data_IF_931310501117
#
_entry.id   IF_931310501117
#
_cell.length_a   1.000
_cell.length_b   1.000
_cell.length_c   1.000
_cell.angle_alpha   90.00
_cell.angle_beta   90.00
_cell.angle_gamma   90.00
#
_symmetry.space_group_name_H-M   'P 1'
#
loop_
_entity.id
_entity.type
_entity.pdbx_description
1 polymer ?
#
# COMPACT_ATOMS: atom_id res chain seq x y z
N UNK A 1 -9.80 -2.55 -28.86
CA UNK A 1 -9.55 -3.62 -27.97
C UNK A 1 -11.06 -3.35 -26.82
N UNK A 2 -11.53 -4.18 -27.23
CA UNK A 2 -13.05 -4.69 -26.18
C UNK A 2 -12.84 -5.13 -25.18
N UNK A 3 -12.61 -4.35 -24.40
CA UNK A 3 -12.81 -4.71 -22.06
C UNK A 3 -14.04 -5.47 -22.50
N UNK A 4 -14.17 -6.52 -22.36
CA UNK A 4 -15.12 -7.06 -21.56
C UNK A 4 -16.13 -6.74 -20.97
N UNK A 5 -17.41 -6.12 -21.50
CA UNK A 5 -18.26 -6.25 -20.69
C UNK A 5 -18.45 -7.32 -18.89
N UNK A 6 -18.48 -8.46 -19.17
CA UNK A 6 -18.90 -9.78 -18.37
C UNK A 6 -17.90 -9.04 -17.16
N UNK A 7 -16.82 -8.35 -17.12
CA UNK A 7 -16.41 -8.03 -15.82
C UNK A 7 -16.76 -7.08 -15.04
N UNK A 8 -17.49 -6.26 -15.45
CA UNK A 8 -17.81 -5.26 -14.67
C UNK A 8 -18.89 -5.41 -13.79
N UNK A 9 -19.68 -6.80 -14.38
CA UNK A 9 -21.11 -7.79 -13.68
C UNK A 9 -20.83 -8.05 -12.43
N UNK A 10 -19.48 -8.89 -12.28
CA UNK A 10 -19.24 -9.44 -11.51
C UNK A 10 -19.28 -8.92 -10.16
N UNK A 11 -18.77 -7.60 -10.01
CA UNK A 11 -18.20 -6.67 -8.59
C UNK A 11 -19.70 -5.71 -7.79
N UNK A 12 -20.77 -6.45 -7.86
CA UNK A 12 -21.83 -6.06 -7.69
C UNK A 12 -22.49 -6.26 -6.53
N UNK A 13 -21.69 -7.35 -6.10
CA UNK A 13 -22.35 -8.43 -4.08
C UNK A 13 -20.82 -7.97 -3.25
N UNK A 14 -21.31 -6.89 -2.73
CA UNK A 14 -20.76 -6.51 -1.35
C UNK A 14 -20.86 -5.12 -0.64
N UNK A 15 -21.96 -4.48 -0.90
CA UNK A 15 -22.71 -3.54 0.09
C UNK A 15 -22.53 -4.02 1.10
N UNK A 16 -21.27 -3.62 2.60
CA UNK A 16 -21.71 -4.05 3.76
C UNK A 16 -21.30 -2.38 3.79
N UNK A 17 -22.68 -2.04 4.32
CA UNK A 17 -22.76 -0.13 5.07
C UNK A 17 -21.99 -0.49 6.58
N UNK A 18 -20.56 -0.02 6.45
CA UNK A 18 -19.69 0.00 7.30
C UNK A 18 -20.39 1.35 8.11
N UNK A 19 -21.33 0.88 8.97
CA UNK A 19 -22.24 2.13 9.80
C UNK A 19 -21.33 3.19 10.83
N UNK A 20 -20.48 4.37 10.65
CA UNK A 20 -20.12 5.09 10.66
C UNK A 20 -19.55 4.82 12.15
N UNK A 21 -18.28 4.38 12.32
CA UNK A 21 -17.65 3.85 13.91
C UNK A 21 -17.17 5.27 14.51
N UNK A 22 -17.01 6.82 13.91
CA UNK A 22 -16.61 7.76 14.55
C UNK A 22 -17.82 8.21 15.89
N UNK A 23 -18.26 7.21 16.21
CA UNK A 23 -19.20 8.05 17.45
C UNK A 23 -18.87 6.71 18.97
N UNK A 24 -18.26 5.67 18.66
CA UNK A 24 -18.41 4.79 19.73
C UNK A 24 -17.09 4.84 21.13
N UNK A 25 -17.68 5.50 21.71
CA UNK A 25 -16.64 5.55 23.02
C UNK A 25 -15.86 4.45 23.26
N UNK A 26 -15.12 4.41 23.85
CA UNK A 26 -13.95 3.61 23.99
C UNK A 26 -14.48 2.54 25.10
N UNK A 27 -15.29 2.75 25.96
CA UNK A 27 -15.29 1.40 26.48
C UNK A 27 -16.17 0.07 26.05
N UNK A 28 -16.85 0.37 24.59
CA UNK A 28 -17.38 -0.96 23.81
C UNK A 28 -16.19 -1.15 23.54
N UNK A 29 -14.98 -0.84 22.87
CA UNK A 29 -13.98 -1.88 22.40
C UNK A 29 -13.46 -2.81 23.27
N UNK A 30 -13.42 -2.36 24.34
CA UNK A 30 -12.85 -3.33 25.23
C UNK A 30 -13.78 -4.73 25.65
N UNK A 31 -15.04 -4.18 25.87
CA UNK A 31 -15.87 -5.51 25.80
C UNK A 31 -15.98 -5.98 24.43
N UNK A 32 -15.55 -5.70 22.97
CA UNK A 32 -15.40 -6.42 22.45
C UNK A 32 -14.35 -7.81 22.24
N UNK A 33 -13.47 -7.16 23.29
CA UNK A 33 -12.21 -7.94 23.02
C UNK A 33 -12.39 -8.96 23.97
N UNK A 34 -12.82 -8.40 25.11
CA UNK A 34 -12.98 -9.49 26.33
C UNK A 34 -13.69 -10.93 25.40
N UNK A 35 -15.07 -11.13 24.42
CA UNK A 35 -16.30 -11.41 24.20
C UNK A 35 -15.40 -12.59 23.28
N UNK A 36 -14.71 -12.13 22.74
CA UNK A 36 -13.75 -12.87 20.96
C UNK A 36 -12.60 -13.82 22.01
N UNK A 37 -11.83 -13.65 22.99
CA UNK A 37 -10.83 -14.73 23.54
C UNK A 37 -11.39 -15.77 23.90
N UNK A 38 -12.72 -16.01 24.11
CA UNK A 38 -13.66 -17.02 24.33
C UNK A 38 -13.99 -18.02 23.74
N UNK A 39 -14.59 -17.36 22.05
CA UNK A 39 -14.57 -18.56 21.02
C UNK A 39 -13.65 -18.87 20.46
N UNK A 40 -13.12 -20.14 20.77
CA UNK A 40 -11.55 -20.59 19.67
C UNK A 40 -11.88 -20.55 18.29
N UNK A 41 -12.51 -19.86 18.01
CA UNK A 41 -12.34 -20.03 16.18
C UNK A 41 -11.20 -19.70 15.29
N UNK A 42 -10.44 -20.82 14.74
CA UNK A 42 -9.44 -20.93 13.78
C UNK A 42 -9.10 -19.84 13.32
N UNK A 43 -10.21 -19.13 11.90
CA UNK A 43 -10.11 -18.66 11.03
C UNK A 43 -10.14 -16.81 11.56
N UNK A 44 -10.24 -16.97 12.80
CA UNK A 44 -9.82 -15.21 13.83
C UNK A 44 -8.41 -14.70 13.71
N UNK A 45 -7.59 -15.71 13.22
CA UNK A 45 -6.15 -15.74 14.01
C UNK A 45 -5.59 -14.57 13.05
N UNK A 46 -5.86 -14.42 11.47
CA UNK A 46 -5.89 -13.37 10.30
C UNK A 46 -6.10 -12.35 10.89
N UNK A 47 -7.27 -11.97 11.51
CA UNK A 47 -8.31 -11.01 11.95
C UNK A 47 -7.66 -10.19 13.07
N UNK A 48 -6.68 -10.84 14.04
CA UNK A 48 -6.53 -10.08 15.28
C UNK A 48 -5.53 -9.01 14.46
N UNK A 49 -6.13 -7.85 14.30
CA UNK A 49 -5.27 -6.35 13.60
C UNK A 49 -4.65 -5.91 15.04
N UNK A 50 -3.63 -5.95 15.22
CA UNK A 50 -3.17 -4.80 15.96
C UNK A 50 -3.42 -3.65 16.07
N UNK A 51 -4.22 -3.40 16.23
CA UNK A 51 -5.30 -2.07 16.55
C UNK A 51 -4.59 -0.80 17.57
N UNK A 52 -3.59 -1.88 17.97
CA UNK A 52 -2.79 -0.81 19.57
C UNK A 52 -1.65 -0.21 19.03
N UNK A 53 -0.91 -0.94 18.29
CA UNK A 53 0.70 -0.32 17.20
C UNK A 53 0.58 0.63 16.44
N UNK A 54 0.23 2.03 17.13
CA UNK A 54 0.30 3.09 16.01
C UNK A 54 1.67 3.26 15.27
N UNK A 55 1.24 2.56 13.83
CA UNK A 55 2.70 2.29 13.27
C UNK A 55 3.15 3.80 12.60
N UNK A 56 4.65 4.13 12.86
CA UNK A 56 5.38 5.45 12.87
C UNK A 56 5.37 5.58 11.30
N UNK A 57 4.91 7.11 10.74
CA UNK A 57 5.23 6.94 9.41
C UNK A 57 6.62 7.32 8.94
N UNK A 58 7.47 7.02 9.88
CA UNK A 58 9.39 7.51 9.40
C UNK A 58 9.77 5.88 9.75
N UNK A 59 9.44 5.31 9.12
CA UNK A 59 9.90 4.08 8.63
C UNK A 59 9.80 3.49 6.89
N UNK A 60 9.94 4.80 6.22
CA UNK A 60 9.46 4.95 5.26
C UNK A 60 10.59 4.38 3.85
N UNK A 61 11.16 3.49 3.38
CA UNK A 61 11.94 3.62 2.24
C UNK A 61 11.71 3.48 0.84
N UNK A 62 12.14 4.41 0.35
CA UNK A 62 11.95 4.41 -0.98
C UNK A 62 13.16 3.99 -2.03
N UNK A 63 12.61 3.42 -3.10
CA UNK A 63 13.59 3.10 -4.28
C UNK A 63 13.26 3.50 -5.28
N UNK A 64 13.76 4.04 -6.80
CA UNK A 64 14.23 4.84 -7.82
C UNK A 64 15.18 4.63 -8.38
N UNK A 65 15.47 3.54 -9.23
CA UNK A 65 17.22 3.29 -9.35
C UNK A 65 17.27 4.24 -10.77
N UNK A 66 18.21 4.75 -10.93
CA UNK A 66 18.70 5.07 -12.42
C UNK A 66 19.50 4.39 -13.25
N UNK A 67 18.35 4.03 -14.33
CA UNK A 67 18.53 3.15 -15.56
C UNK A 67 20.07 4.67 -16.27
N UNK A 68 20.92 4.12 -17.02
CA UNK A 68 21.71 4.40 -18.34
C UNK A 68 21.14 4.56 -19.54
N UNK A 69 19.95 4.62 -19.38
CA UNK A 69 19.25 4.73 -20.97
C UNK A 69 20.34 4.06 -22.53
N UNK A 70 20.87 3.52 -21.97
CA UNK A 70 21.51 2.93 -22.95
C UNK A 70 20.40 1.02 -22.81
N UNK A 71 20.51 0.43 -23.58
CA UNK A 71 19.60 -0.72 -23.48
C UNK A 71 20.21 -1.78 -22.64
N UNK A 72 19.80 -1.90 -21.53
CA UNK A 72 19.57 -2.62 -20.64
C UNK A 72 19.30 -4.14 -20.98
N UNK A 73 19.92 -4.87 -21.96
CA UNK A 73 19.58 -5.89 -22.52
C UNK A 73 19.42 -6.96 -21.62
N UNK A 74 18.93 -7.35 -20.52
CA UNK A 74 18.34 -8.46 -19.78
C UNK A 74 17.06 -8.57 -20.20
N UNK A 75 17.15 -9.97 -20.62
CA UNK A 75 16.22 -10.57 -21.63
C UNK A 75 15.54 -10.33 -22.36
N UNK A 76 16.49 -9.80 -23.64
CA UNK A 76 15.78 -8.59 -24.83
C UNK A 76 15.15 -7.46 -24.95
N UNK A 77 14.74 -6.79 -23.47
CA UNK A 77 13.52 -5.53 -23.33
C UNK A 77 15.12 -4.19 -22.94
N UNK A 78 14.62 -3.21 -23.71
CA UNK A 78 15.38 -2.24 -23.93
C UNK A 78 14.73 -1.14 -22.19
N UNK A 79 15.29 -1.29 -21.23
CA UNK A 79 15.34 -0.17 -20.19
C UNK A 79 15.29 1.36 -20.34
N UNK A 80 14.05 1.98 -20.89
CA UNK A 80 14.18 3.19 -21.13
C UNK A 80 14.15 4.10 -19.49
N UNK A 81 14.56 5.43 -19.38
CA UNK A 81 14.63 6.26 -18.39
C UNK A 81 13.24 6.09 -17.78
N UNK A 82 13.35 6.15 -16.12
CA UNK A 82 11.85 6.19 -15.98
C UNK A 82 11.61 8.12 -14.56
N UNK A 83 11.94 8.59 -15.88
CA UNK A 83 11.88 10.48 -15.75
C UNK A 83 10.89 10.36 -14.56
N UNK A 84 10.00 9.98 -14.60
CA UNK A 84 8.52 10.30 -13.54
C UNK A 84 8.75 9.74 -12.21
N UNK A 85 9.82 8.48 -11.85
CA UNK A 85 10.48 7.95 -10.83
C UNK A 85 11.27 8.66 -10.24
N UNK A 86 12.07 9.91 -10.95
CA UNK A 86 12.94 11.01 -9.84
C UNK A 86 11.89 11.94 -9.52
N UNK A 87 11.00 12.10 -10.31
CA UNK A 87 10.06 13.51 -9.81
C UNK A 87 9.15 12.91 -8.65
N UNK A 88 8.84 11.33 -8.61
CA UNK A 88 7.63 11.18 -7.68
C UNK A 88 9.26 10.66 -6.62
N UNK A 89 10.42 10.55 -6.60
CA UNK A 89 11.28 10.46 -5.57
C UNK A 89 11.26 11.91 -4.89
N UNK A 90 11.70 12.90 -5.56
CA UNK A 90 11.89 14.30 -5.32
C UNK A 90 10.85 14.81 -4.28
N UNK A 91 9.56 14.37 -4.92
CA UNK A 91 8.42 14.78 -4.37
C UNK A 91 8.44 13.81 -2.60
N UNK A 92 8.21 12.72 -3.17
CA UNK A 92 7.97 12.09 -1.68
C UNK A 92 8.67 12.45 -0.56
N UNK A 93 10.53 12.58 -1.03
CA UNK A 93 11.62 12.91 0.31
C UNK A 93 11.27 14.09 0.79
N UNK A 94 10.81 15.22 -0.02
CA UNK A 94 10.20 16.26 0.96
C UNK A 94 8.91 16.36 1.59
N UNK A 95 8.25 15.61 1.10
CA UNK A 95 7.19 15.39 2.03
C UNK A 95 6.95 14.51 3.63
N UNK A 96 8.08 13.45 3.55
CA UNK A 96 8.42 12.16 4.44
C UNK A 96 9.56 12.99 4.95
N UNK A 97 10.48 13.48 5.87
CA UNK A 97 11.42 14.33 6.46
C UNK A 97 11.87 12.87 6.98
N UNK A 98 11.54 12.04 7.18
CA UNK A 98 12.12 10.52 7.39
C UNK A 98 12.43 9.52 6.74
N UNK A 99 11.79 9.84 5.29
CA UNK A 99 12.36 8.40 4.20
C UNK A 99 13.40 8.54 3.86
N UNK A 100 13.76 7.07 3.83
CA UNK A 100 15.28 6.82 3.61
C UNK A 100 15.21 6.74 2.07
N UNK A 101 16.06 7.13 1.34
CA UNK A 101 16.56 6.48 0.15
C UNK A 101 17.16 5.41 -0.52
N UNK A 102 16.91 4.16 -0.59
CA UNK A 102 17.42 2.75 -0.70
C UNK A 102 18.16 3.23 -1.62
N UNK A 103 19.69 3.19 -1.27
CA UNK A 103 21.01 2.79 -2.53
C UNK A 103 21.24 1.60 -2.02
N UNK A 104 21.09 0.76 -3.88
CA UNK A 104 21.91 -0.69 -3.19
C UNK A 104 23.19 -0.86 -4.76
N UNK A 105 23.86 -1.84 -4.07
CA UNK A 105 25.04 -2.21 -4.91
C UNK A 105 24.47 -3.32 -6.13
N UNK A 106 23.71 -4.24 -5.65
CA UNK A 106 23.41 -5.55 -6.20
C UNK A 106 22.22 -6.21 -5.46
N UNK A 107 21.39 -7.04 -6.05
CA UNK A 107 19.94 -7.67 -5.79
C UNK A 107 20.29 -7.72 -4.19
N UNK A 108 21.52 -8.67 -3.96
CA UNK A 108 21.59 -9.48 -2.45
C UNK A 108 21.05 -7.94 -1.52
N UNK A 109 21.89 -7.04 -2.07
CA UNK A 109 22.18 -5.88 -0.92
C UNK A 109 20.67 -4.99 -0.95
N UNK A 110 19.57 -5.03 -2.25
CA UNK A 110 18.36 -4.45 -2.01
C UNK A 110 17.68 -5.48 -1.44
N UNK A 111 17.60 -7.05 -1.45
CA UNK A 111 16.81 -7.81 -0.71
C UNK A 111 16.87 -7.85 1.23
N UNK A 112 18.07 -7.61 1.26
CA UNK A 112 18.42 -7.03 2.63
C UNK A 112 18.17 -5.70 3.32
N UNK A 113 17.40 -4.67 2.05
CA UNK A 113 17.89 -3.34 2.90
C UNK A 113 16.21 -3.31 2.70
N UNK A 114 15.27 -4.04 1.88
CA UNK A 114 13.81 -3.87 1.65
C UNK A 114 13.41 -4.12 2.87
N UNK A 115 13.56 -5.26 3.56
CA UNK A 115 13.11 -5.81 4.66
C UNK A 115 13.20 -4.57 5.93
N UNK A 116 14.04 -3.49 6.15
CA UNK A 116 13.58 -2.73 7.65
C UNK A 116 12.96 -1.60 7.45
N UNK A 117 11.73 -1.94 6.29
CA UNK A 117 10.53 -0.52 6.17
C UNK A 117 9.18 -1.11 6.13
N UNK A 118 8.91 -0.39 7.11
CA UNK A 118 7.08 -0.82 7.30
C UNK A 118 6.25 -0.27 6.02
N UNK A 119 6.91 1.10 5.65
CA UNK A 119 6.28 1.40 4.01
C UNK A 119 7.55 1.07 3.03
N UNK A 120 7.15 0.72 1.86
CA UNK A 120 8.28 0.36 0.78
C UNK A 120 7.15 1.60 -0.73
N UNK A 121 8.29 2.23 -1.04
CA UNK A 121 7.75 2.52 -2.65
C UNK A 121 8.38 2.21 -3.41
N UNK A 122 8.15 1.58 -4.67
CA UNK A 122 9.08 0.66 -5.18
C UNK A 122 8.93 1.52 -6.94
N UNK A 123 9.44 2.41 -7.25
CA UNK A 123 9.77 2.83 -8.25
C UNK A 123 10.49 2.62 -9.49
N UNK A 124 10.06 1.60 -9.57
CA UNK A 124 11.42 0.58 -11.08
C UNK A 124 10.68 -0.38 -12.05
N UNK A 125 11.51 -0.63 -13.04
CA UNK A 125 10.72 -1.42 -14.25
C UNK A 125 10.80 -2.61 -13.49
N UNK A 126 9.24 -3.13 -13.94
CA UNK A 126 8.98 -4.83 -13.92
C UNK A 126 8.33 -5.04 -15.20
N UNK A 127 8.97 -6.42 -15.37
CA UNK A 127 8.60 -7.01 -16.31
C UNK A 127 7.98 -8.43 -16.25
N UNK A 128 6.67 -8.52 -16.68
CA UNK A 128 5.97 -9.85 -16.44
C UNK A 128 5.36 -10.24 -17.71
N UNK A 129 5.92 -11.38 -18.33
CA UNK A 129 5.46 -12.13 -19.61
C UNK A 129 4.66 -13.16 -19.27
N UNK A 130 3.76 -12.52 -20.20
CA UNK A 130 1.93 -13.65 -20.23
C UNK A 130 2.57 -14.74 -20.89
N UNK A 131 3.58 -15.09 -21.35
CA UNK A 131 3.83 -16.41 -22.03
C UNK A 131 5.08 -16.98 -21.54
N UNK A 132 5.71 -16.24 -20.67
CA UNK A 132 6.69 -17.04 -19.40
C UNK A 132 6.43 -16.62 -18.12
N UNK A 133 5.19 -17.41 -17.20
CA UNK A 133 5.03 -16.57 -15.92
C UNK A 133 6.20 -16.57 -15.00
N UNK A 134 6.81 -17.59 -15.11
CA UNK A 134 7.99 -17.98 -14.18
C UNK A 134 9.05 -17.31 -14.68
N UNK A 135 8.98 -16.00 -15.54
CA UNK A 135 9.92 -15.21 -15.64
C UNK A 135 9.55 -13.61 -15.59
N UNK A 136 8.83 -13.44 -14.63
CA UNK A 136 8.85 -12.25 -13.51
C UNK A 136 9.60 -11.61 -12.97
N UNK A 137 9.99 -10.41 -13.33
CA UNK A 137 11.40 -9.67 -12.77
C UNK A 137 11.05 -8.51 -12.60
N UNK A 138 11.88 -7.90 -11.69
CA UNK A 138 11.92 -6.72 -11.15
C UNK A 138 13.73 -6.05 -11.42
N UNK A 139 13.47 -4.96 -11.80
CA UNK A 139 14.81 -4.28 -12.04
C UNK A 139 15.81 -3.10 -11.19
N UNK A 140 16.90 -4.11 -10.55
CA UNK A 140 17.29 -3.37 -9.84
C UNK A 140 18.12 -2.17 -10.20
N UNK A 141 19.29 -2.37 -11.29
CA UNK A 141 19.65 -1.57 -12.11
C UNK A 141 19.88 -1.88 -13.68
N UNK A 142 20.43 -1.77 -14.59
CA UNK A 142 20.65 -1.87 -15.83
C UNK A 142 21.17 -3.72 -15.67
N UNK A 143 22.11 -4.09 -14.75
CA UNK A 143 22.26 -5.35 -15.10
C UNK A 143 22.45 -6.39 -13.67
N UNK A 144 21.16 -5.83 -13.08
CA UNK A 144 21.32 -6.48 -11.95
C UNK A 144 19.38 -6.28 -11.66
N UNK A 145 18.80 -7.73 -11.82
CA UNK A 145 17.32 -8.29 -11.35
C UNK A 145 17.03 -9.18 -10.31
N UNK A 146 15.59 -8.78 -10.00
CA UNK A 146 14.95 -9.84 -8.90
C UNK A 146 14.23 -10.68 -9.02
N UNK A 147 14.48 -11.64 -9.73
CA UNK A 147 12.80 -12.71 -9.99
C UNK A 147 12.07 -13.06 -8.73
N UNK A 148 11.17 -13.65 -9.17
CA UNK A 148 9.89 -14.05 -8.13
C UNK A 148 10.04 -14.96 -7.53
N UNK A 149 11.10 -15.89 -7.28
CA UNK A 149 11.25 -17.16 -6.65
C UNK A 149 12.07 -16.65 -5.44
N UNK A 150 12.65 -15.44 -5.81
CA UNK A 150 13.92 -15.36 -4.96
C UNK A 150 12.85 -13.99 -4.00
N UNK A 151 11.99 -13.42 -4.53
CA UNK A 151 11.24 -12.03 -3.62
C UNK A 151 10.05 -13.05 -3.04
N UNK A 152 9.58 -14.47 -3.18
CA UNK A 152 8.91 -15.10 -2.35
C UNK A 152 9.36 -15.34 -0.92
N UNK A 153 10.87 -15.72 -1.29
CA UNK A 153 11.38 -16.41 -0.15
C UNK A 153 12.20 -15.30 0.57
N UNK A 154 12.15 -14.26 0.28
CA UNK A 154 12.57 -12.85 1.03
C UNK A 154 12.07 -13.08 2.71
N UNK A 155 11.13 -12.89 2.63
CA UNK A 155 10.65 -12.43 4.45
C UNK A 155 10.77 -11.43 4.58
N UNK A 156 9.77 -10.11 4.16
CA UNK A 156 9.48 -8.64 4.33
C UNK A 156 8.86 -8.67 5.65
N UNK A 157 9.06 -7.20 6.46
CA UNK A 157 8.17 -7.01 7.41
C UNK A 157 7.00 -6.05 6.97
N UNK A 158 7.29 -5.34 5.86
CA UNK A 158 6.73 -4.26 5.21
C UNK A 158 5.04 -4.30 5.56
N UNK A 159 4.40 -3.43 5.93
CA UNK A 159 2.84 -3.26 6.04
C UNK A 159 1.94 -2.65 4.71
N UNK A 160 3.09 -1.82 4.03
CA UNK A 160 2.59 -1.45 2.67
C UNK A 160 3.77 -1.44 1.73
N UNK A 161 3.30 -1.63 0.42
CA UNK A 161 4.36 -1.70 -0.36
C UNK A 161 4.03 -1.19 -1.47
N UNK A 162 3.79 -0.08 -1.84
CA UNK A 162 3.30 0.79 -3.45
C UNK A 162 4.73 0.13 -4.43
N UNK A 163 4.12 -0.24 -5.55
CA UNK A 163 4.78 -0.68 -6.61
C UNK A 163 4.12 0.22 -7.70
N UNK A 164 5.12 1.59 -7.79
CA UNK A 164 5.14 2.64 -9.19
C UNK A 164 5.61 1.47 -10.18
N UNK A 165 5.49 0.73 -10.54
CA UNK A 165 6.22 0.05 -11.74
C UNK A 165 4.34 -0.58 -12.93
N UNK A 166 5.19 -0.31 -14.23
CA UNK A 166 4.21 -0.91 -15.25
C UNK A 166 3.72 -2.14 -14.88
N UNK A 167 2.82 -2.67 -14.87
CA UNK A 167 1.87 -3.49 -15.42
C UNK A 167 2.18 -4.92 -13.87
N UNK A 168 2.23 -4.00 -12.70
CA UNK A 168 2.90 -5.28 -11.34
C UNK A 168 1.63 -6.31 -10.84
N UNK A 169 0.44 -5.48 -11.27
CA UNK A 169 -0.80 -6.66 -11.21
C UNK A 169 -1.82 -7.05 -11.94
N UNK A 170 -0.79 -7.18 -13.56
CA UNK A 170 -1.32 -7.89 -14.32
C UNK A 170 -1.61 -9.40 -14.19
N UNK A 171 -3.01 -9.79 -14.41
CA UNK A 171 -2.76 -11.16 -14.35
C UNK A 171 -3.22 -11.78 -16.04
N UNK A 172 -2.55 -12.60 -16.44
CA UNK A 172 -2.63 -13.36 -17.45
C UNK A 172 -4.15 -14.54 -17.85
N UNK A 173 -5.10 -14.25 -17.94
CA UNK A 173 -6.34 -15.63 -18.14
C UNK A 173 -5.92 -16.30 -19.16
N UNK A 174 -5.25 -15.86 -20.39
CA UNK A 174 -5.49 -17.32 -21.51
C UNK A 174 -4.87 -18.56 -21.23
N UNK A 175 -4.71 -18.88 -20.10
CA UNK A 175 -4.52 -20.36 -20.07
C UNK A 175 -5.20 -21.12 -18.82
N UNK A 176 -6.65 -20.30 -18.05
CA UNK A 176 -7.33 -20.89 -17.11
C UNK A 176 -6.19 -21.46 -16.14
N UNK A 177 -5.12 -21.03 -15.77
CA UNK A 177 -4.35 -20.85 -14.73
C UNK A 177 -3.80 -19.90 -13.77
N UNK A 178 -4.55 -19.58 -13.07
CA UNK A 178 -5.27 -18.85 -12.13
C UNK A 178 -3.25 -18.91 -11.05
N UNK A 179 -2.43 -19.79 -11.71
CA UNK A 179 -1.04 -19.38 -11.32
C UNK A 179 -0.87 -18.46 -11.71
N UNK A 180 -0.72 -17.22 -12.03
CA UNK A 180 -0.06 -16.38 -12.69
C UNK A 180 0.64 -15.59 -11.31
N UNK A 181 1.74 -16.07 -11.50
CA UNK A 181 2.57 -15.51 -10.28
C UNK A 181 2.77 -14.46 -10.51
N UNK A 182 1.92 -13.44 -10.20
CA UNK A 182 2.05 -11.66 -10.32
C UNK A 182 2.92 -10.96 -8.88
N UNK A 183 3.53 -9.84 -9.15
CA UNK A 183 4.92 -9.38 -8.70
C UNK A 183 4.05 -9.27 -7.02
N UNK A 184 2.60 -8.25 -6.67
CA UNK A 184 2.17 -8.51 -6.17
C UNK A 184 1.79 -9.31 -5.08
N UNK A 185 1.77 -10.64 -5.41
CA UNK A 185 1.54 -12.29 -5.21
C UNK A 185 2.92 -12.49 -4.52
N UNK A 186 3.65 -11.96 -5.08
CA UNK A 186 5.24 -12.45 -4.33
C UNK A 186 5.75 -11.76 -3.10
N UNK A 187 5.37 -10.19 -3.63
CA UNK A 187 5.03 -9.38 -2.05
C UNK A 187 4.27 -9.71 -1.30
N UNK A 188 2.84 -9.92 -1.20
CA UNK A 188 2.11 -10.64 -0.69
C UNK A 188 2.48 -12.50 0.98
N UNK A 189 3.18 -12.92 -0.36
CA UNK A 189 3.38 -14.14 0.09
C UNK A 189 4.85 -13.82 0.98
N UNK A 190 5.81 -12.93 0.44
CA UNK A 190 6.90 -12.77 1.75
C UNK A 190 6.66 -11.85 2.98
N UNK A 191 5.35 -11.72 2.72
CA UNK A 191 5.03 -11.13 4.61
C UNK A 191 4.29 -10.00 4.52
N UNK A 192 4.34 -9.48 2.91
CA UNK A 192 3.77 -7.68 2.71
C UNK A 192 2.17 -7.97 3.13
N UNK A 193 1.72 -7.35 4.26
CA UNK A 193 -0.10 -7.43 4.14
C UNK A 193 -0.58 -6.71 3.40
N UNK A 194 -0.37 -6.00 2.82
CA UNK A 194 -0.75 -4.40 1.87
C UNK A 194 -0.04 -4.06 0.63
N UNK A 195 -0.62 -4.16 -0.60
CA UNK A 195 0.13 -3.57 -1.51
C UNK A 195 -0.97 -2.97 -2.90
N UNK A 196 -0.03 -2.01 -3.30
CA UNK A 196 -0.39 -1.33 -4.48
C UNK A 196 0.11 -1.09 -5.88
N UNK A 197 -0.35 -2.03 -6.99
CA UNK A 197 0.20 -1.95 -7.90
C UNK A 197 -1.02 -1.81 -9.05
N UNK A 198 -0.05 -1.95 -10.58
CA UNK A 198 -0.97 -1.31 -11.61
C UNK A 198 -1.31 -2.46 -12.47
N UNK A 199 -2.40 -2.51 -12.82
CA UNK A 199 -3.47 -3.68 -13.46
C UNK A 199 -2.93 -3.91 -15.09
N UNK A 200 -2.58 -2.52 -15.53
CA UNK A 200 -2.18 -2.07 -16.79
C UNK A 200 -0.88 -1.07 -17.06
N UNK A 201 -0.78 -0.20 -17.88
CA UNK A 201 0.08 0.62 -18.06
C UNK A 201 -0.47 1.82 -18.17
N UNK A 202 -0.76 2.78 -17.30
CA UNK A 202 -1.33 3.74 -16.90
C UNK A 202 -0.35 4.91 -17.54
N UNK A 203 -0.38 6.50 -18.03
CA UNK A 203 0.24 7.62 -18.60
C UNK A 203 0.78 7.70 -16.86
N UNK A 204 2.21 8.30 -17.26
CA UNK A 204 3.18 9.09 -16.16
C UNK A 204 2.04 9.99 -14.50
N UNK A 205 1.89 11.12 -15.80
CA UNK A 205 1.67 12.12 -15.18
C UNK A 205 0.02 12.00 -14.74
N UNK A 206 -1.01 10.93 -14.91
CA UNK A 206 -2.09 10.74 -14.44
C UNK A 206 -1.72 9.81 -12.88
N UNK A 207 -0.95 8.71 -13.16
CA UNK A 207 -0.30 8.27 -11.94
C UNK A 207 0.78 8.90 -10.48
N UNK A 208 1.18 9.58 -11.44
CA UNK A 208 2.30 10.49 -10.40
C UNK A 208 0.54 11.19 -9.74
N UNK A 209 0.38 12.33 -9.71
CA UNK A 209 -1.29 12.85 -9.53
C UNK A 209 -1.77 11.84 -8.46
N UNK A 210 -2.44 11.13 -8.65
CA UNK A 210 -2.82 10.09 -7.87
C UNK A 210 -1.90 8.99 -6.88
N UNK A 211 -0.91 9.17 -7.19
CA UNK A 211 0.52 8.80 -6.32
C UNK A 211 0.34 9.70 -4.70
N UNK A 212 0.77 10.99 -5.42
CA UNK A 212 0.39 12.12 -4.96
C UNK A 212 -0.71 11.85 -3.71
N UNK A 213 -1.89 12.39 -4.20
CA UNK A 213 -2.92 12.63 -3.42
C UNK A 213 -2.84 11.41 -2.20
N UNK A 214 -2.85 9.76 -2.71
CA UNK A 214 -2.69 8.95 -1.94
C UNK A 214 -1.95 8.95 -0.90
N UNK A 215 -0.43 9.50 -1.08
CA UNK A 215 0.25 9.27 -0.07
C UNK A 215 -0.32 10.96 1.19
N UNK A 216 -0.58 12.04 0.35
CA UNK A 216 -1.09 12.90 0.94
C UNK A 216 -2.54 12.34 1.86
N UNK A 217 -3.39 11.63 1.43
CA UNK A 217 -4.37 10.89 2.29
C UNK A 217 -3.71 10.19 3.68
N UNK A 218 -3.07 8.99 3.34
CA UNK A 218 -2.00 8.44 4.17
C UNK A 218 -1.54 9.20 5.14
N UNK A 219 -1.21 10.12 4.72
CA UNK A 219 -0.44 11.07 5.98
C UNK A 219 -1.18 12.01 6.49
N UNK A 220 -2.28 11.88 6.37
CA UNK A 220 -3.46 12.80 6.97
C UNK A 220 -4.22 11.33 7.86
N UNK A 221 -3.86 10.22 8.27
CA UNK A 221 -4.52 8.86 8.93
C UNK A 221 -5.12 8.15 8.54
N UNK A 222 -5.52 8.53 7.33
CA UNK A 222 -6.49 7.39 6.34
C UNK A 222 -5.99 6.06 6.29
N UNK A 223 -6.75 5.24 6.30
CA UNK A 223 -6.05 3.63 6.20
C UNK A 223 -5.50 3.70 4.14
N UNK A 224 -4.39 3.03 3.94
CA UNK A 224 -3.71 2.91 2.65
C UNK A 224 -4.99 2.88 1.93
N UNK A 225 -6.06 1.66 2.13
CA UNK A 225 -6.77 1.16 1.05
C UNK A 225 -8.41 2.82 1.25
N UNK A 226 -8.34 3.68 1.88
CA UNK A 226 -8.89 4.63 1.82
C UNK A 226 -8.60 5.97 1.28
N UNK A 227 -7.06 5.96 1.23
CA UNK A 227 -6.63 6.78 0.64
C UNK A 227 -6.47 7.06 -0.77
N UNK A 228 -6.36 5.30 -1.31
CA UNK A 228 -6.87 5.41 -2.69
C UNK A 228 -7.76 5.62 -2.99
N UNK A 229 -8.71 5.67 -2.42
CA UNK A 229 -10.06 5.80 -2.85
C UNK A 229 -10.48 7.42 -2.80
N UNK A 230 -9.66 7.72 -2.33
CA UNK A 230 -9.98 9.53 -2.11
C UNK A 230 -8.64 10.36 -3.15
N UNK A 231 -7.96 9.35 -3.58
CA UNK A 231 -6.57 10.41 -4.76
C UNK A 231 -7.73 9.70 -5.69
N UNK A 232 -7.94 9.08 -6.05
CA UNK A 232 -8.77 8.59 -7.98
C UNK A 232 -10.21 9.54 -7.77
N UNK A 233 -10.93 10.12 -6.47
CA UNK A 233 -11.85 10.50 -6.03
C UNK A 233 -11.64 12.13 -6.67
N UNK A 234 -10.75 12.52 -6.40
CA UNK A 234 -10.08 13.79 -5.96
C UNK A 234 -9.12 14.38 -7.84
N UNK A 235 -8.81 13.16 -8.20
CA UNK A 235 -8.56 12.95 -9.78
C UNK A 235 -9.65 13.43 -10.66
N UNK A 236 -10.66 12.38 -10.18
CA UNK A 236 -11.59 12.46 -11.12
C UNK A 236 -12.89 13.69 -11.11
N UNK A 237 -12.90 14.17 -10.02
CA UNK A 237 -12.97 15.68 -10.02
C UNK A 237 -12.67 17.08 -10.01
N UNK A 238 -10.82 16.74 -10.05
CA UNK A 238 -10.08 17.79 -10.64
C UNK A 238 -9.89 17.60 -12.48
N UNK A 239 -10.02 16.43 -13.15
CA UNK A 239 -10.43 16.33 -14.85
C UNK A 239 -10.95 17.31 -15.10
N UNK A 240 -10.78 18.47 -16.15
CA UNK A 240 -11.99 19.76 -16.70
C UNK A 240 -11.90 18.60 -18.35
N UNK A 241 -11.34 17.56 -18.56
CA UNK A 241 -11.12 17.19 -19.89
C UNK A 241 -12.20 15.99 -20.06
N UNK A 242 -12.91 15.78 -20.51
CA UNK A 242 -14.07 14.59 -20.33
C UNK A 242 -13.04 13.46 -20.90
N UNK A 243 -12.18 13.20 -21.61
CA UNK A 243 -11.36 12.11 -22.23
C UNK A 243 -10.86 11.60 -20.89
N UNK A 244 -9.70 12.55 -19.86
CA UNK A 244 -9.17 11.99 -18.98
C UNK A 244 -9.83 11.17 -17.35
N UNK A 245 -10.96 11.30 -17.71
CA UNK A 245 -12.10 10.83 -17.17
C UNK A 245 -12.27 9.48 -17.37
N UNK A 246 -12.06 8.85 -18.36
CA UNK A 246 -12.07 7.57 -18.60
C UNK A 246 -11.67 6.63 -18.03
N UNK A 247 -11.81 5.30 -17.60
CA UNK A 247 -11.38 4.37 -16.35
C UNK A 247 -9.99 3.81 -16.49
N UNK A 248 -9.35 4.67 -17.44
CA UNK A 248 -8.15 4.01 -18.42
C UNK A 248 -7.28 4.36 -17.58
N UNK A 249 -7.69 5.80 -17.05
CA UNK A 249 -6.58 6.65 -16.72
C UNK A 249 -6.70 6.40 -14.96
N UNK A 250 -7.20 6.31 -14.56
CA UNK A 250 -7.82 6.27 -12.74
C UNK A 250 -7.97 4.64 -12.20
N UNK A 251 -8.28 4.05 -12.99
CA UNK A 251 -8.51 2.75 -12.47
C UNK A 251 -7.39 1.66 -12.86
N UNK A 252 -6.76 1.97 -13.23
CA UNK A 252 -5.41 0.62 -13.47
C UNK A 252 -4.99 0.34 -11.97
N UNK A 253 -4.49 1.60 -11.20
CA UNK A 253 -3.89 1.32 -9.19
C UNK A 253 -4.80 0.46 -8.60
N UNK A 254 -4.39 -0.85 -7.79
CA UNK A 254 -5.18 -1.72 -7.73
C UNK A 254 -4.88 -1.88 -6.05
N UNK A 255 -5.50 -1.70 -4.83
CA UNK A 255 -4.98 -1.91 -3.56
C UNK A 255 -5.47 -3.50 -3.01
N UNK A 256 -4.49 -4.34 -2.80
CA UNK A 256 -4.59 -5.67 -2.30
C UNK A 256 -4.77 -5.86 -0.95
N UNK A 257 -5.26 -6.10 -0.19
CA UNK A 257 -5.35 -6.17 1.52
C UNK A 257 -6.40 -5.61 2.17
N UNK A 258 -6.36 -5.38 3.39
CA UNK A 258 -7.65 -4.79 4.62
C UNK A 258 -7.47 -3.42 4.43
N UNK A 259 -6.84 -2.54 4.14
CA UNK A 259 -6.33 -1.25 4.60
C UNK A 259 -5.03 -1.56 5.90
N UNK A 260 -3.96 -0.22 5.73
CA UNK A 260 -3.57 -0.53 6.93
C UNK A 260 -3.34 1.34 7.39
N UNK A 261 -3.34 1.14 8.42
CA UNK A 261 -3.20 2.91 9.28
C UNK A 261 -1.47 3.63 9.47
N UNK A 262 -1.18 4.65 8.93
CA UNK A 262 -0.19 4.94 9.81
C UNK A 262 -0.23 5.89 10.85
N UNK A 263 -0.17 6.24 11.87
CA UNK A 263 -0.30 7.49 12.88
C UNK A 263 0.74 8.65 12.26
N UNK A 264 0.39 9.78 12.13
CA UNK A 264 1.33 10.74 11.88
C UNK A 264 2.12 11.02 13.73
N UNK A 265 3.39 11.08 13.06
CA UNK A 265 4.74 11.33 13.51
C UNK A 265 4.72 13.24 14.25
N UNK A 266 4.19 13.19 15.19
CA UNK A 266 4.16 15.09 15.92
C UNK A 266 2.88 15.25 16.45
N UNK A 267 1.91 14.17 17.25
CA UNK A 267 1.46 14.79 18.60
C UNK A 267 1.95 14.18 19.51
N UNK A 268 2.15 15.04 20.78
CA UNK A 268 2.34 14.44 21.70
C UNK A 268 1.65 13.49 22.19
N UNK A 269 1.21 12.20 21.91
CA UNK A 269 0.16 10.93 22.22
C UNK A 269 0.30 11.00 24.10
N UNK A 270 1.69 10.92 24.42
CA UNK A 270 2.17 11.54 25.97
C UNK A 270 1.11 12.28 26.76
N UNK A 271 0.62 13.90 26.04
CA UNK A 271 0.32 14.41 26.79
C UNK A 271 -1.18 14.66 26.64
N UNK A 272 -1.74 13.72 25.76
CA UNK A 272 -2.98 13.87 25.06
C UNK A 272 -3.62 12.38 25.88
N UNK A 273 -2.67 11.68 25.84
CA UNK A 273 -3.05 10.25 26.95
C UNK A 273 -3.26 10.77 28.76
N UNK A 274 -2.32 11.34 29.22
CA UNK A 274 -2.11 12.24 30.39
C UNK A 274 -3.65 12.61 30.43
N UNK A 275 -3.89 13.85 29.95
CA UNK A 275 -4.85 14.35 29.58
C UNK A 275 -6.26 13.82 29.77
N UNK A 276 -6.44 12.40 28.50
CA UNK A 276 -7.64 11.50 28.71
C UNK A 276 -7.73 10.85 29.83
N UNK A 277 -6.45 10.50 30.81
CA UNK A 277 -6.49 9.65 31.62
C UNK A 277 -7.18 10.45 32.98
N UNK A 278 -6.51 11.81 33.24
CA UNK A 278 -7.11 13.00 34.68
C UNK A 278 -8.15 12.97 34.40
N UNK A 279 -9.03 13.15 32.85
CA UNK A 279 -10.33 13.32 32.67
C UNK A 279 -10.58 12.04 33.25
N UNK A 280 -10.61 10.75 32.95
CA UNK A 280 -11.67 9.99 32.89
C UNK A 280 -11.24 9.42 34.75
N UNK A 281 -10.55 9.97 35.44
CA UNK A 281 -10.05 9.62 36.82
C UNK A 281 -11.01 10.64 37.47
N UNK A 282 -11.17 11.84 37.03
CA UNK A 282 -12.19 13.36 37.66
C UNK A 282 -13.44 13.01 37.73
N UNK A 283 -13.90 12.34 36.09
CA UNK A 283 -15.66 11.70 36.03
C UNK A 283 -15.76 10.96 36.91
N UNK A 284 -14.76 9.20 37.53
CA UNK A 284 -14.88 8.56 38.14
C UNK A 284 -15.05 9.06 39.33
N UNK A 285 -14.60 9.77 40.04
CA UNK A 285 -14.18 10.53 41.52
C UNK A 285 -15.31 11.43 41.62
N UNK A 286 -15.86 12.03 40.20
CA UNK A 286 -17.27 12.87 40.61
C UNK A 286 -18.43 11.92 40.89
N UNK A 287 -18.50 10.55 39.60
CA UNK A 287 -19.65 9.36 40.13
C UNK A 287 -19.21 9.31 41.53
N UNK A 288 -18.58 8.82 42.17
CA UNK A 288 -18.61 7.83 43.13
C UNK A 288 -18.98 9.24 44.68
N UNK A 289 -18.54 10.53 44.29
CA UNK A 289 -19.10 11.34 45.22
C UNK A 289 -20.63 11.47 44.94
N UNK A 290 -20.87 11.75 43.93
CA UNK A 290 -22.54 11.73 43.72
C UNK A 290 -23.34 10.96 44.02
N UNK A 291 -22.83 9.02 44.68
CA UNK A 291 -23.64 8.39 45.18
C UNK A 291 -23.31 8.10 46.15
N UNK A 292 -22.72 8.93 47.18
CA UNK A 292 -22.50 9.36 48.65
C UNK A 292 -23.43 10.35 49.09
N UNK A 293 -24.01 10.80 48.29
CA UNK A 293 -25.10 11.95 49.01
C UNK A 293 -26.49 11.97 48.91
#
# INVERSE_FOLDING_TARGET
MQVDRAWYQNYRLGTINILNINKMHGLFLICFLILTSTTGLPSFKYAQLDLTKSLVLDDFGIFAPKYSGKAASMRGKTLGRLNGAIDEYEWLSNEFSNSDLITVSNSEDFLNKIRNYEILHLAMHTVADASLPDEAVMYISDDEEVDLETLYNTGLNSKLVFLSSCQSARVDDSNNNISSRSIHRAFAHSGVSNTIASLYEVPDDVTSKITQEFYTHLKAGNSSLFSLSLAKQKYLKGVKINALSHPYYWSGLVHNGLGVHFAETGKNTRLDNLVIMILSISIMISYTLSQMR
#
